data_IF_517823705020
#
_entry.id   IF_517823705020
#
_cell.length_a   1.000
_cell.length_b   1.000
_cell.length_c   1.000
_cell.angle_alpha   90.00
_cell.angle_beta   90.00
_cell.angle_gamma   90.00
#
_symmetry.space_group_name_H-M   'P 1'
#
loop_
_entity.id
_entity.type
_entity.pdbx_description
1 polymer ?
#
# COMPACT_ATOMS: atom_id res chain seq x y z
N UNK A 1 -16.87 -12.35 -1.54
CA UNK A 1 -15.60 -11.83 -1.19
C UNK A 1 -15.20 -10.76 -2.14
N UNK A 2 -15.23 -9.51 -1.22
CA UNK A 2 -15.35 -8.54 -2.26
C UNK A 2 -13.62 -8.56 -2.74
N UNK A 3 -13.67 -7.83 -4.10
CA UNK A 3 -11.80 -8.51 -4.76
C UNK A 3 -11.53 -7.18 -4.34
N UNK A 4 -12.06 -5.89 -3.76
CA UNK A 4 -11.44 -4.50 -3.96
C UNK A 4 -10.60 -4.27 -2.72
N UNK A 5 -10.26 -5.52 -1.80
CA UNK A 5 -9.33 -4.67 -0.59
C UNK A 5 -7.88 -5.25 -0.75
N UNK A 6 -6.94 -3.94 -0.41
CA UNK A 6 -5.76 -4.52 -0.55
C UNK A 6 -4.40 -3.92 0.55
N UNK A 7 -4.13 -4.99 0.95
CA UNK A 7 -3.23 -5.08 1.94
C UNK A 7 -1.62 -5.44 2.08
N UNK A 8 -1.18 -4.08 2.68
CA UNK A 8 0.92 -4.43 2.52
C UNK A 8 1.40 -4.10 3.65
N UNK A 9 2.49 -4.75 3.59
CA UNK A 9 3.30 -4.76 4.85
C UNK A 9 4.59 -3.58 4.38
N UNK A 10 5.17 -2.85 5.09
CA UNK A 10 6.18 -1.93 4.54
C UNK A 10 6.80 -1.95 5.47
N UNK A 11 7.75 -3.15 5.40
CA UNK A 11 9.20 -3.15 6.61
C UNK A 11 10.52 -2.45 5.97
N UNK A 12 10.93 -2.14 4.82
CA UNK A 12 11.55 -1.28 4.69
C UNK A 12 11.74 0.47 5.29
N UNK A 13 12.89 1.06 5.73
CA UNK A 13 12.84 2.13 6.05
C UNK A 13 13.63 3.22 4.72
N UNK A 14 13.79 2.55 3.86
CA UNK A 14 14.58 3.27 2.62
C UNK A 14 13.81 3.57 1.79
N UNK A 15 13.99 5.26 1.76
CA UNK A 15 13.22 6.40 0.97
C UNK A 15 12.40 5.71 -0.28
N UNK A 16 13.04 5.56 -0.93
CA UNK A 16 12.92 4.85 -2.67
C UNK A 16 11.39 3.78 -2.20
N UNK A 17 11.76 2.59 -1.63
CA UNK A 17 10.92 1.70 -0.97
C UNK A 17 9.64 2.50 -0.55
N UNK A 18 9.89 3.47 0.66
CA UNK A 18 8.39 3.72 1.41
C UNK A 18 7.42 4.69 0.20
N UNK A 19 8.42 5.48 -0.77
CA UNK A 19 7.78 5.80 -2.03
C UNK A 19 6.93 5.35 -2.60
N UNK A 20 7.91 3.98 -3.10
CA UNK A 20 6.95 3.39 -3.95
C UNK A 20 5.68 2.34 -3.09
N UNK A 21 5.73 2.27 -2.43
CA UNK A 21 4.28 1.52 -1.45
C UNK A 21 3.34 2.55 -1.71
N UNK A 22 4.01 3.73 -1.04
CA UNK A 22 2.39 5.03 -1.40
C UNK A 22 2.15 5.22 -2.64
N UNK A 23 3.39 5.21 -3.71
CA UNK A 23 2.64 5.03 -4.88
C UNK A 23 1.74 4.21 -5.73
N UNK A 24 2.13 3.07 -5.22
CA UNK A 24 1.43 1.91 -5.28
C UNK A 24 0.12 1.67 -4.74
N UNK A 25 -0.26 2.21 -2.67
CA UNK A 25 -1.28 2.15 -2.47
C UNK A 25 -2.08 3.74 -3.16
N UNK A 26 -1.95 4.75 -3.49
CA UNK A 26 -2.56 5.57 -3.85
C UNK A 26 -3.18 5.06 -5.59
N UNK A 27 -2.11 4.43 -6.56
CA UNK A 27 -2.78 3.89 -7.51
C UNK A 27 -3.96 2.91 -7.41
N UNK A 28 -4.53 1.93 -5.98
CA UNK A 28 -5.12 1.11 -5.88
C UNK A 28 -6.04 1.97 -4.94
N UNK A 29 -5.84 2.88 -4.51
CA UNK A 29 -7.23 3.96 -3.87
C UNK A 29 -7.96 4.72 -5.00
N UNK A 30 -7.44 5.25 -5.90
CA UNK A 30 -7.74 5.71 -6.89
C UNK A 30 -8.85 4.85 -7.76
N UNK A 31 -8.06 3.66 -8.16
CA UNK A 31 -9.22 2.39 -8.70
C UNK A 31 -9.91 1.90 -7.62
N UNK A 32 -10.46 2.62 -6.63
CA UNK A 32 -11.19 2.05 -5.69
C UNK A 32 -11.69 1.04 -4.92
N UNK A 33 -10.50 0.68 -4.86
CA UNK A 33 -9.49 -0.68 -3.82
C UNK A 33 -9.79 0.55 -2.45
N UNK A 34 -10.49 -0.16 -1.42
CA UNK A 34 -10.12 -0.32 0.09
C UNK A 34 -8.51 -1.07 0.27
N UNK A 35 -7.83 0.09 0.83
CA UNK A 35 -6.23 -0.49 1.10
C UNK A 35 -5.91 0.35 2.68
N UNK A 36 -5.39 -1.14 3.09
CA UNK A 36 -4.43 -0.93 4.52
C UNK A 36 -2.75 -1.15 4.10
N UNK A 37 -2.59 -0.15 5.12
CA UNK A 37 -0.74 -0.45 5.41
C UNK A 37 -0.52 -0.96 6.75
N UNK A 38 0.41 -1.59 6.40
CA UNK A 38 0.94 -2.10 8.05
C UNK A 38 2.77 -1.28 7.76
N UNK A 39 3.01 -0.55 8.72
CA UNK A 39 4.54 -0.95 8.78
C UNK A 39 5.08 -1.19 9.98
N UNK A 40 6.10 -1.62 9.80
CA UNK A 40 6.96 -2.26 10.67
C UNK A 40 8.41 -2.48 10.43
N UNK A 41 9.09 -2.63 11.45
CA UNK A 41 10.70 -2.74 11.11
C UNK A 41 10.76 -3.67 10.52
#
# INVERSE_FOLDING_TARGET
MDSNKKTMIVFSGDLDKAMASLIIANGAAAMGNEVTMFFTF
#
